data_IF_915856046598
#
_entry.id   IF_915856046598
#
_cell.length_a   1.000
_cell.length_b   1.000
_cell.length_c   1.000
_cell.angle_alpha   90.00
_cell.angle_beta   90.00
_cell.angle_gamma   90.00
#
_symmetry.space_group_name_H-M   'P 1'
#
loop_
_entity.id
_entity.type
_entity.pdbx_description
1 polymer ?
#
# COMPACT_ATOMS: atom_id res chain seq x y z
N UNK A 1 -8.64 -5.78 16.10
CA UNK A 1 -9.68 -6.66 15.44
C UNK A 1 -8.98 -7.01 14.05
N UNK A 2 -9.45 -7.95 13.22
CA UNK A 2 -8.50 -8.72 12.25
C UNK A 2 -9.71 -9.78 11.56
N UNK A 3 -9.60 -9.55 9.97
CA UNK A 3 -10.07 -9.91 8.92
C UNK A 3 -9.99 -11.15 8.85
N UNK A 4 -10.62 -12.51 9.48
CA UNK A 4 -9.75 -13.85 9.30
C UNK A 4 -10.09 -14.86 7.85
N UNK A 5 -8.80 -15.54 7.78
CA UNK A 5 -8.25 -16.30 6.02
C UNK A 5 -10.31 -16.70 5.82
N UNK A 6 -10.45 -16.59 4.50
CA UNK A 6 -11.91 -16.81 3.68
C UNK A 6 -12.95 -16.53 4.43
N UNK A 7 -12.63 -15.00 5.48
CA UNK A 7 -13.81 -14.43 5.78
C UNK A 7 -13.92 -12.64 5.04
N UNK A 8 -14.72 -11.91 5.20
CA UNK A 8 -14.84 -10.69 4.47
C UNK A 8 -15.50 -9.56 5.50
N UNK A 9 -14.82 -8.47 5.34
CA UNK A 9 -15.89 -7.57 6.04
C UNK A 9 -16.11 -6.28 5.11
N UNK A 10 -17.09 -5.92 5.62
CA UNK A 10 -17.29 -4.58 5.04
C UNK A 10 -17.39 -3.02 5.75
N UNK A 11 -15.67 -2.53 5.45
CA UNK A 11 -15.76 -1.12 5.92
C UNK A 11 -16.64 -0.73 6.29
N UNK A 12 -17.15 0.45 6.05
CA UNK A 12 -18.05 1.90 6.08
C UNK A 12 -17.38 3.14 6.78
N UNK A 13 -16.92 4.19 5.83
CA UNK A 13 -16.49 5.00 6.04
C UNK A 13 -16.96 6.25 5.63
N UNK A 14 -17.11 7.42 6.49
CA UNK A 14 -17.68 9.08 5.92
C UNK A 14 -16.36 10.04 5.32
N UNK A 15 -16.90 10.49 4.29
CA UNK A 15 -15.96 11.30 3.79
C UNK A 15 -16.65 12.94 3.91
N UNK A 16 -16.15 13.68 4.96
CA UNK A 16 -16.57 14.37 5.74
C UNK A 16 -15.39 15.98 5.28
N UNK A 17 -15.67 17.03 5.66
CA UNK A 17 -15.20 18.32 5.52
C UNK A 17 -13.43 18.20 5.92
N UNK A 18 -13.38 17.56 7.17
CA UNK A 18 -12.18 17.54 7.92
C UNK A 18 -11.16 16.06 6.74
N UNK A 19 -11.80 15.30 6.18
CA UNK A 19 -11.25 14.56 4.95
C UNK A 19 -10.59 14.94 3.62
N UNK A 20 -11.33 16.09 3.63
CA UNK A 20 -11.02 16.50 2.24
C UNK A 20 -9.84 17.91 2.26
N UNK A 21 -9.84 18.21 0.92
CA UNK A 21 -8.70 18.98 0.64
C UNK A 21 -8.36 20.29 2.18
N UNK A 22 -7.36 20.33 2.59
CA UNK A 22 -6.87 21.45 3.52
C UNK A 22 -6.56 23.06 3.25
N UNK A 23 -5.98 23.03 2.07
CA UNK A 23 -5.24 24.03 1.17
C UNK A 23 -6.25 24.26 0.27
N UNK A 24 -6.40 26.10 0.23
CA UNK A 24 -6.92 26.46 -0.64
C UNK A 24 -6.63 26.77 -2.42
N UNK A 25 -7.67 26.50 -3.12
CA UNK A 25 -6.74 26.09 -4.26
C UNK A 25 -6.52 24.35 -4.53
N UNK A 26 -6.72 23.94 -3.65
CA UNK A 26 -6.55 21.99 -3.81
C UNK A 26 -7.83 21.35 -4.11
N UNK A 27 -8.33 20.63 -4.97
CA UNK A 27 -9.25 20.42 -5.28
C UNK A 27 -9.03 18.89 -4.65
N UNK A 28 -8.29 17.77 -4.23
CA UNK A 28 -8.41 16.53 -3.54
C UNK A 28 -7.43 16.52 -2.82
N UNK A 29 -7.19 15.23 -1.76
CA UNK A 29 -6.32 15.47 -0.56
C UNK A 29 -5.87 13.41 -1.00
N UNK A 30 -4.70 13.37 -0.94
CA UNK A 30 -4.14 11.83 -0.70
C UNK A 30 -4.58 11.40 0.83
N UNK A 31 -4.90 10.32 0.99
CA UNK A 31 -4.78 9.66 2.43
C UNK A 31 -4.06 8.29 1.73
N UNK A 32 -3.76 7.79 2.90
CA UNK A 32 -3.42 5.74 3.34
C UNK A 32 -4.32 5.03 4.01
N UNK A 33 -4.46 4.19 3.33
CA UNK A 33 -5.36 3.01 4.00
C UNK A 33 -4.05 1.81 4.30
N UNK A 34 -4.01 1.04 5.27
CA UNK A 34 -3.04 0.32 5.78
C UNK A 34 -4.12 -1.09 6.23
N UNK A 35 -3.58 -2.23 6.73
CA UNK A 35 -3.50 -3.71 7.21
C UNK A 35 -3.32 -2.71 9.21
N UNK A 36 -4.03 -3.01 9.95
CA UNK A 36 -3.90 -2.46 11.22
C UNK A 36 -3.41 -3.53 12.49
N UNK A 37 -3.69 -4.71 11.70
CA UNK A 37 -3.65 -6.28 12.58
C UNK A 37 -2.42 -6.60 13.69
N UNK A 38 -1.60 -6.44 12.24
CA UNK A 38 -0.31 -5.78 13.06
C UNK A 38 0.63 -4.78 11.69
N UNK A 39 0.72 -3.28 12.62
CA UNK A 39 1.03 -2.15 12.01
C UNK A 39 2.58 -2.80 11.22
N UNK A 40 3.47 -2.80 11.90
CA UNK A 40 4.99 -3.33 11.62
C UNK A 40 5.25 -4.63 10.52
N UNK A 41 3.85 -5.92 10.90
CA UNK A 41 4.30 -7.07 9.49
C UNK A 41 3.32 -6.33 8.72
N UNK A 42 2.63 -5.90 8.51
CA UNK A 42 1.31 -5.65 7.69
C UNK A 42 1.55 -4.99 6.57
N UNK A 43 2.36 -3.18 7.06
CA UNK A 43 3.00 -2.56 5.93
C UNK A 43 4.15 -3.38 4.93
N UNK A 44 4.90 -3.53 6.19
CA UNK A 44 6.26 -4.49 5.60
C UNK A 44 6.06 -5.40 4.26
N UNK A 45 4.61 -6.39 4.55
CA UNK A 45 4.33 -6.87 3.40
C UNK A 45 3.21 -7.03 2.56
N UNK A 46 3.25 -5.43 2.64
CA UNK A 46 2.92 -4.82 1.35
C UNK A 46 1.33 -4.39 1.10
N UNK A 47 0.74 -4.59 2.63
CA UNK A 47 -0.95 -4.55 2.80
C UNK A 47 -1.35 -2.83 3.16
N UNK A 48 -1.04 -2.40 1.83
CA UNK A 48 -0.99 -0.34 2.52
C UNK A 48 -1.16 0.52 0.82
N UNK A 49 -1.66 1.06 0.84
CA UNK A 49 -2.01 1.65 -0.38
C UNK A 49 -2.59 3.05 -0.56
N UNK A 50 -2.85 3.99 -1.63
CA UNK A 50 -3.45 5.55 -0.67
C UNK A 50 -4.92 5.42 -1.12
N UNK A 51 -5.48 6.60 -0.83
CA UNK A 51 -7.05 7.12 -1.05
C UNK A 51 -6.87 8.38 -1.59
N UNK A 52 -7.74 8.72 -2.33
CA UNK A 52 -7.68 10.26 -2.89
C UNK A 52 -9.10 10.54 -2.42
N UNK A 53 -9.22 11.54 -1.63
CA UNK A 53 -10.85 12.45 -1.41
C UNK A 53 -10.49 13.61 -1.86
N UNK A 54 -11.91 13.81 -2.70
CA UNK A 54 -11.84 15.05 -3.64
C UNK A 54 -13.13 15.67 -3.40
N UNK A 55 -13.02 16.89 -3.25
CA UNK A 55 -14.25 17.83 -3.01
C UNK A 55 -15.26 17.74 -4.68
N UNK A 56 -16.19 17.62 -4.20
CA UNK A 56 -17.72 17.09 -4.76
C UNK A 56 -17.91 17.48 -5.87
N UNK A 57 -17.90 17.17 -6.77
CA UNK A 57 -17.93 17.77 -8.57
C UNK A 57 -16.18 17.61 -9.18
N UNK A 58 -15.50 17.68 -8.30
CA UNK A 58 -14.11 17.42 -9.24
C UNK A 58 -13.51 16.18 -9.84
N UNK A 59 -14.09 14.87 -9.49
CA UNK A 59 -13.90 13.80 -9.96
C UNK A 59 -14.34 13.56 -11.54
N UNK A 60 -15.82 14.08 -11.12
CA UNK A 60 -16.53 14.38 -12.93
C UNK A 60 -15.92 15.29 -13.85
N UNK A 61 -14.99 16.24 -13.53
CA UNK A 61 -14.06 17.19 -14.02
C UNK A 61 -12.86 16.44 -15.16
N UNK A 62 -12.60 15.58 -13.93
CA UNK A 62 -11.07 14.84 -14.49
C UNK A 62 -11.49 13.73 -15.60
N UNK A 63 -12.40 13.37 -15.64
CA UNK A 63 -12.77 12.58 -16.92
C UNK A 63 -13.34 13.59 -17.81
N UNK A 64 -13.42 14.71 -17.40
CA UNK A 64 -13.27 15.51 -18.66
C UNK A 64 -12.12 16.44 -19.57
N UNK A 65 -11.68 15.84 -20.23
CA UNK A 65 -10.82 16.41 -21.26
C UNK A 65 -9.57 17.37 -21.12
N UNK A 66 -9.30 17.59 -19.54
CA UNK A 66 -7.70 18.14 -19.55
C UNK A 66 -7.05 16.88 -19.61
N UNK A 67 -5.49 16.49 -19.57
CA UNK A 67 -5.21 15.54 -19.52
C UNK A 67 -4.26 15.82 -18.63
N UNK A 68 -4.34 15.85 -17.59
CA UNK A 68 -3.61 15.98 -16.13
C UNK A 68 -3.50 14.65 -15.51
N UNK A 69 -2.22 13.94 -15.55
CA UNK A 69 -2.39 12.57 -15.43
C UNK A 69 -2.07 12.91 -13.31
N UNK A 70 -2.64 11.97 -12.80
CA UNK A 70 -2.68 11.72 -11.79
C UNK A 70 -1.90 10.87 -11.11
N UNK A 71 -0.67 10.83 -10.11
CA UNK A 71 0.05 10.04 -9.33
C UNK A 71 0.37 9.22 -8.25
N UNK A 72 0.22 8.26 -7.71
CA UNK A 72 0.65 8.34 -6.19
C UNK A 72 2.06 7.68 -6.01
N UNK A 73 2.55 8.38 -5.38
CA UNK A 73 4.09 8.28 -4.84
C UNK A 73 3.96 7.67 -3.47
N UNK A 74 4.20 6.64 -3.22
CA UNK A 74 4.74 5.77 -1.77
C UNK A 74 6.41 5.79 -1.72
N UNK A 75 6.88 6.73 -0.77
CA UNK A 75 8.07 6.54 -0.45
C UNK A 75 8.81 6.19 1.33
N UNK A 76 8.80 4.87 1.04
CA UNK A 76 9.27 3.73 2.28
C UNK A 76 10.02 2.91 1.73
N UNK A 77 10.76 2.62 3.03
CA UNK A 77 11.89 1.52 3.01
C UNK A 77 10.71 -0.05 3.32
N UNK A 78 10.74 -0.74 2.50
CA UNK A 78 10.46 -2.15 2.60
C UNK A 78 11.38 -2.87 3.35
N UNK A 79 11.31 -2.85 4.33
CA UNK A 79 11.97 -4.08 5.06
C UNK A 79 11.61 -5.62 5.02
N UNK A 80 11.52 -6.43 4.15
CA UNK A 80 11.17 -7.84 3.80
C UNK A 80 11.43 -8.98 5.22
N UNK A 81 12.30 -8.46 5.95
CA UNK A 81 13.09 -9.05 7.27
C UNK A 81 11.34 -8.99 8.34
N UNK A 82 10.80 -8.38 8.10
CA UNK A 82 9.69 -8.34 8.50
C UNK A 82 8.02 -8.53 8.12
N UNK A 83 8.79 -9.02 6.82
CA UNK A 83 7.19 -9.19 6.40
C UNK A 83 6.46 -10.79 6.46
N UNK A 84 5.64 -10.64 6.64
CA UNK A 84 4.54 -12.07 6.96
C UNK A 84 5.20 -13.30 6.46
N UNK A 85 6.02 -12.79 5.50
CA UNK A 85 5.95 -13.83 4.09
C UNK A 85 7.65 -13.80 4.36
N UNK A 86 8.60 -13.44 5.09
CA UNK A 86 9.85 -13.74 5.49
C UNK A 86 10.07 -15.23 5.79
N UNK A 87 10.97 -15.89 5.16
CA UNK A 87 11.05 -17.18 5.30
C UNK A 87 12.34 -16.92 5.81
N UNK A 88 12.58 -17.25 7.55
CA UNK A 88 14.13 -17.25 7.63
C UNK A 88 15.11 -18.19 7.27
N UNK A 89 14.51 -19.48 7.13
CA UNK A 89 14.89 -20.97 6.72
C UNK A 89 15.75 -20.81 5.00
N UNK A 90 15.17 -19.78 4.36
CA UNK A 90 15.25 -19.46 2.85
C UNK A 90 16.24 -18.89 2.66
N UNK A 91 17.35 -18.27 3.79
CA UNK A 91 18.42 -17.92 3.91
C UNK A 91 19.08 -19.14 4.71
N UNK A 92 19.35 -20.10 3.89
CA UNK A 92 20.53 -20.89 3.87
C UNK A 92 21.40 -20.02 3.07
N UNK A 93 22.83 -19.27 4.09
CA UNK A 93 23.93 -19.06 3.19
C UNK A 93 23.98 -19.55 2.43
N UNK A 94 24.30 -19.06 0.75
CA UNK A 94 25.34 -19.91 -0.41
C UNK A 94 26.46 -20.34 0.29
N UNK A 95 26.34 -21.74 1.14
CA UNK A 95 27.20 -22.72 1.62
C UNK A 95 27.12 -23.83 1.37
N UNK A 96 27.58 -24.38 0.29
CA UNK A 96 27.04 -25.92 -0.14
C UNK A 96 25.71 -25.67 -1.06
N UNK A 97 25.60 -26.30 -2.09
CA UNK A 97 25.20 -27.46 -3.40
C UNK A 97 26.09 -27.05 -4.27
N UNK A 98 26.75 -28.05 -4.22
CA UNK A 98 27.68 -28.77 -5.18
C UNK A 98 26.54 -29.41 -6.48
N UNK A 99 26.69 -28.92 -7.60
CA UNK A 99 25.50 -29.44 -8.98
C UNK A 99 24.03 -29.35 -8.44
N UNK A 100 23.20 -28.15 -8.89
CA UNK A 100 23.47 -27.52 -10.13
C UNK A 100 22.65 -26.35 -9.96
N UNK A 101 23.28 -25.66 -10.98
CA UNK A 101 22.47 -23.72 -11.45
C UNK A 101 21.21 -23.25 -11.25
N UNK A 102 21.72 -21.91 -10.50
CA UNK A 102 21.71 -20.84 -10.47
C UNK A 102 20.43 -20.04 -10.54
N UNK A 103 19.67 -19.20 -9.63
CA UNK A 103 20.29 -18.07 -9.85
C UNK A 103 19.32 -17.50 -8.68
N UNK A 104 20.40 -17.38 -7.09
CA UNK A 104 19.83 -16.55 -6.17
C UNK A 104 19.53 -15.05 -6.46
N UNK A 105 19.00 -14.13 -7.17
CA UNK A 105 18.80 -12.90 -7.38
C UNK A 105 18.39 -12.29 -5.86
N UNK A 106 19.79 -11.30 -5.57
CA UNK A 106 19.73 -10.88 -4.63
C UNK A 106 19.60 -8.96 -4.90
N UNK A 107 17.80 -9.01 -4.32
CA UNK A 107 17.80 -7.64 -4.87
C UNK A 107 18.10 -7.03 -3.39
#
# INVERSE_FOLDING_TARGET
>A
DGVQPNNSYIYVWYANGRSGPVQSGAACRSWIYYSDVNLEKDIHSGLIGPILICQKGTLSKLNSRTSTRDFFLLFMIFDEEKSWYFNKRSRRPCTEKTQEMQQCNKF
#
